data_IF_867003745620
#
_entry.id   IF_867003745620
#
_cell.length_a   1.000
_cell.length_b   1.000
_cell.length_c   1.000
_cell.angle_alpha   90.00
_cell.angle_beta   90.00
_cell.angle_gamma   90.00
#
_symmetry.space_group_name_H-M   'P 1'
#
loop_
_entity.id
_entity.type
_entity.pdbx_description
1 polymer ?
#
# COMPACT_ATOMS: atom_id res chain seq x y z
N UNK A 1 -3.07 -7.91 -0.35
CA UNK A 1 -2.70 -6.68 0.41
C UNK A 1 -1.23 -7.03 1.34
N UNK A 2 -1.48 -7.87 1.95
CA UNK A 2 -0.07 -8.50 2.79
C UNK A 2 1.02 -8.48 2.50
N UNK A 3 0.95 -9.00 0.94
CA UNK A 3 2.47 -9.13 0.30
C UNK A 3 2.66 -7.29 -0.06
N UNK A 4 2.18 -6.57 -0.51
CA UNK A 4 2.03 -5.67 -0.87
C UNK A 4 2.89 -4.26 0.12
N UNK A 5 1.80 -4.72 1.89
CA UNK A 5 2.52 -3.92 2.57
C UNK A 5 3.54 -4.69 3.11
N UNK A 6 4.00 -5.68 2.97
CA UNK A 6 4.90 -6.22 3.43
C UNK A 6 6.75 -5.09 2.09
N UNK A 7 6.14 -5.36 1.19
CA UNK A 7 6.92 -4.79 0.01
C UNK A 7 6.87 -2.98 0.53
N UNK A 8 6.11 -2.54 0.75
CA UNK A 8 5.61 -1.24 1.67
C UNK A 8 6.49 -0.60 2.80
N UNK A 9 6.70 -2.07 3.67
CA UNK A 9 7.33 -1.82 5.11
C UNK A 9 8.86 -2.04 4.69
N UNK A 10 9.18 -2.69 3.50
CA UNK A 10 10.94 -2.66 3.61
C UNK A 10 10.94 -1.14 3.08
N UNK A 11 10.42 -0.47 2.16
CA UNK A 11 10.50 0.99 1.55
C UNK A 11 9.96 1.69 3.06
N UNK A 12 9.34 1.40 4.24
CA UNK A 12 9.13 2.36 4.85
C UNK A 12 10.05 2.54 5.84
N UNK A 13 11.14 0.78 6.02
CA UNK A 13 12.08 0.75 6.83
C UNK A 13 13.67 1.82 6.15
N UNK A 14 13.79 1.49 4.63
CA UNK A 14 14.60 2.56 4.53
C UNK A 14 14.56 3.94 4.63
N UNK A 15 13.20 4.46 4.55
CA UNK A 15 12.81 5.71 4.81
C UNK A 15 12.91 6.11 6.64
N UNK A 16 12.50 5.46 7.28
CA UNK A 16 13.02 5.48 8.64
C UNK A 16 13.91 5.48 8.99
N UNK A 17 14.94 4.39 8.37
CA UNK A 17 16.47 4.60 8.52
C UNK A 17 16.74 6.08 8.74
N UNK A 18 16.87 6.43 7.42
CA UNK A 18 16.99 7.92 7.15
C UNK A 18 16.83 9.14 7.98
N UNK A 19 15.13 9.10 8.17
CA UNK A 19 15.10 9.99 9.16
C UNK A 19 14.66 10.14 10.57
N UNK A 20 14.51 8.67 11.12
CA UNK A 20 14.51 8.54 12.42
C UNK A 20 12.68 8.30 13.02
N UNK A 21 12.68 9.38 14.10
CA UNK A 21 10.94 9.46 14.21
C UNK A 21 10.43 10.70 13.39
N UNK A 22 9.33 9.79 13.19
CA UNK A 22 8.77 11.22 11.94
C UNK A 22 6.75 10.78 12.23
N UNK A 23 6.67 12.27 11.67
CA UNK A 23 4.92 12.40 12.07
C UNK A 23 4.49 11.08 10.62
N UNK A 24 3.63 10.01 10.97
CA UNK A 24 2.44 9.59 10.22
C UNK A 24 1.20 9.65 10.64
N UNK A 25 0.66 9.69 9.02
CA UNK A 25 -1.00 10.03 9.00
C UNK A 25 -1.14 8.82 8.33
N UNK A 26 -2.18 7.82 8.67
CA UNK A 26 -2.72 6.69 8.23
C UNK A 26 -4.51 6.76 7.56
N UNK A 27 -4.63 6.93 6.28
CA UNK A 27 -5.79 7.43 5.94
C UNK A 27 -7.03 6.17 6.25
N UNK A 28 -7.90 6.04 7.14
CA UNK A 28 -8.68 4.86 7.09
C UNK A 28 -8.19 3.63 8.15
N UNK A 29 -9.32 3.10 8.96
CA UNK A 29 -8.88 2.25 10.06
C UNK A 29 -9.66 0.88 9.88
N UNK A 30 -9.93 0.18 8.66
CA UNK A 30 -10.49 -1.05 8.36
C UNK A 30 -9.67 -1.88 8.84
N UNK A 31 -9.15 -2.77 8.06
CA UNK A 31 -8.61 -4.19 8.10
C UNK A 31 -7.34 -3.21 7.65
N UNK A 32 -6.85 -3.36 6.50
CA UNK A 32 -5.71 -2.66 6.11
C UNK A 32 -5.31 -1.40 6.99
N UNK A 33 -6.00 -0.61 7.32
CA UNK A 33 -5.63 0.36 8.03
C UNK A 33 -4.78 0.24 9.53
N UNK A 34 -5.74 -0.91 9.90
CA UNK A 34 -5.01 -1.53 11.40
C UNK A 34 -4.32 -1.84 11.32
N UNK A 35 -3.67 -2.86 9.97
CA UNK A 35 -2.30 -3.58 10.13
C UNK A 35 -0.85 -2.33 9.35
N UNK A 36 -1.52 -1.13 8.88
CA UNK A 36 -0.94 -0.28 8.79
C UNK A 36 0.40 0.40 10.12
N UNK A 37 -0.85 0.91 10.69
CA UNK A 37 -1.20 1.37 12.27
C UNK A 37 0.11 0.43 13.09
N UNK A 38 -0.36 -0.71 12.86
CA UNK A 38 0.19 -2.24 13.21
C UNK A 38 1.84 -1.75 13.17
N UNK A 39 2.08 -2.05 11.42
CA UNK A 39 3.36 -1.67 11.01
C UNK A 39 4.52 -0.42 11.48
N UNK A 40 3.82 0.62 11.70
CA UNK A 40 4.38 1.93 11.90
C UNK A 40 4.79 1.66 13.38
N UNK A 41 3.76 1.04 13.98
CA UNK A 41 4.13 0.91 15.64
C UNK A 41 5.47 -0.04 15.76
N UNK A 42 5.29 -1.18 15.39
CA UNK A 42 6.40 -2.18 15.02
C UNK A 42 7.99 -1.34 14.76
N UNK A 43 7.84 -0.50 13.96
CA UNK A 43 8.99 0.37 13.65
C UNK A 43 9.70 0.89 14.56
N UNK A 44 8.44 1.28 15.24
CA UNK A 44 9.34 2.14 16.39
C UNK A 44 8.48 3.39 16.85
N UNK A 45 7.53 3.83 16.05
CA UNK A 45 6.95 4.88 15.56
C UNK A 45 6.11 5.42 16.35
N UNK A 46 5.77 6.23 16.80
CA UNK A 46 4.97 6.55 18.05
C UNK A 46 3.76 8.36 17.69
N UNK A 47 4.57 8.86 16.68
CA UNK A 47 3.53 10.30 16.31
C UNK A 47 2.85 9.59 15.18
N UNK A 48 1.63 9.20 15.37
CA UNK A 48 0.64 8.32 14.44
C UNK A 48 -0.73 9.19 14.51
N UNK A 49 -0.98 9.64 13.34
CA UNK A 49 -2.68 10.01 12.96
C UNK A 49 -3.10 8.92 12.31
N UNK A 50 -4.53 8.80 13.12
CA UNK A 50 -5.26 8.17 12.23
C UNK A 50 -6.40 9.12 11.89
N UNK A 51 -6.96 8.54 10.63
CA UNK A 51 -8.27 9.51 10.18
C UNK A 51 -9.22 8.19 9.81
N UNK A 52 -10.34 8.69 10.53
CA UNK A 52 -11.61 7.42 10.61
C UNK A 52 -12.75 8.31 10.55
N UNK A 53 -13.77 7.46 9.24
CA UNK A 53 -15.16 8.32 9.69
C UNK A 53 -15.10 8.73 10.32
N UNK A 54 -15.69 7.30 11.62
CA UNK A 54 -15.67 7.41 12.97
C UNK A 54 -14.71 6.91 13.87
N UNK A 55 -14.24 7.93 14.31
CA UNK A 55 -12.93 7.92 15.28
C UNK A 55 -13.56 6.88 16.72
N UNK A 56 -14.31 7.16 17.09
CA UNK A 56 -15.24 6.71 18.38
C UNK A 56 -14.99 5.00 18.54
N UNK A 57 -16.06 4.70 17.56
CA UNK A 57 -16.50 3.66 17.22
C UNK A 57 -15.18 2.34 16.86
N UNK A 58 -14.14 3.53 15.39
CA UNK A 58 -12.77 3.03 15.05
C UNK A 58 -11.76 2.43 16.35
N UNK A 59 -11.91 3.23 17.68
CA UNK A 59 -10.90 3.48 18.84
C UNK A 59 -11.35 2.54 19.43
N UNK A 60 -13.15 2.12 19.59
CA UNK A 60 -13.07 1.03 20.57
C UNK A 60 -13.33 -0.12 20.15
N UNK A 61 -13.17 -0.41 18.45
CA UNK A 61 -12.73 -2.21 18.31
C UNK A 61 -11.54 -2.38 18.61
N UNK A 62 -10.56 -1.45 18.19
CA UNK A 62 -9.30 -1.32 18.69
C UNK A 62 -8.57 -0.61 19.32
N UNK A 63 -9.06 -0.85 20.74
CA UNK A 63 -8.76 -0.26 22.25
C UNK A 63 -6.93 -0.03 21.74
N UNK A 64 -6.34 -1.24 21.81
CA UNK A 64 -5.08 -1.59 22.34
C UNK A 64 -3.89 -0.65 21.28
N UNK A 65 -4.58 -0.25 20.03
CA UNK A 65 -3.41 0.16 19.00
C UNK A 65 -4.05 1.89 19.26
N UNK A 66 -5.29 1.86 19.31
CA UNK A 66 -5.80 3.62 19.18
C UNK A 66 -5.20 4.29 20.57
N UNK A 67 -5.07 3.69 21.63
CA UNK A 67 -4.43 4.53 22.92
C UNK A 67 -2.72 4.64 22.44
N UNK A 68 -2.21 4.71 21.33
CA UNK A 68 -0.84 4.36 20.52
C UNK A 68 -1.10 5.48 19.95
N UNK A 69 -2.00 6.25 19.19
CA UNK A 69 -2.01 6.75 18.40
C UNK A 69 -3.52 8.26 18.21
N UNK A 70 -3.49 9.03 17.88
CA UNK A 70 -4.40 10.07 17.96
C UNK A 70 -4.92 10.11 16.78
N UNK A 71 -6.37 9.87 17.23
CA UNK A 71 -7.93 9.28 16.02
C UNK A 71 -8.30 10.91 15.70
N UNK A 72 -8.54 11.29 14.83
CA UNK A 72 -9.17 12.18 14.51
C UNK A 72 -10.16 11.82 13.27
N UNK A 73 -11.37 12.48 12.78
CA UNK A 73 -12.42 12.21 11.97
C UNK A 73 -11.51 13.38 10.64
N UNK A 74 -12.43 13.41 9.58
CA UNK A 74 -11.92 13.41 8.02
C UNK A 74 -12.11 15.05 8.12
N UNK A 75 -13.43 15.64 8.93
CA UNK A 75 -14.17 17.20 9.20
C UNK A 75 -12.42 17.60 9.74
N UNK A 76 -12.01 17.10 10.68
CA UNK A 76 -10.61 17.18 11.51
C UNK A 76 -9.51 17.65 10.60
N UNK A 77 -9.21 16.56 10.01
CA UNK A 77 -8.66 16.41 8.73
C UNK A 77 -8.39 17.72 7.93
N UNK A 78 -9.34 18.22 7.50
CA UNK A 78 -9.44 19.18 6.76
C UNK A 78 -8.42 20.39 6.75
N UNK A 79 -8.18 20.32 8.52
CA UNK A 79 -7.27 21.84 8.76
C UNK A 79 -5.77 21.07 8.41
N UNK A 80 -5.09 21.53 7.60
CA UNK A 80 -3.84 20.91 7.04
C UNK A 80 -2.55 20.48 8.56
N UNK A 81 -1.97 19.31 8.06
CA UNK A 81 -1.35 19.22 9.26
C UNK A 81 -0.26 18.58 8.22
N UNK A 82 1.21 18.50 9.01
CA UNK A 82 2.74 18.29 8.67
C UNK A 82 2.85 16.80 8.86
N UNK A 83 3.00 16.08 8.09
CA UNK A 83 3.39 14.45 7.87
C UNK A 83 4.21 14.17 7.20
N UNK A 84 5.47 13.73 7.87
CA UNK A 84 6.39 12.84 6.84
C UNK A 84 6.20 11.88 5.93
N UNK A 85 5.30 10.69 6.59
CA UNK A 85 4.53 9.79 5.88
C UNK A 85 3.19 9.82 5.86
N UNK A 86 2.42 9.39 4.89
CA UNK A 86 0.85 9.27 4.59
C UNK A 86 0.89 7.80 3.86
N UNK A 87 -0.12 7.30 4.26
CA UNK A 87 -0.74 5.97 4.01
C UNK A 87 -1.90 5.97 4.21
N UNK A 88 -2.52 5.42 2.68
CA UNK A 88 -3.93 5.60 2.25
C UNK A 88 -4.46 4.69 2.18
N UNK A 89 -5.17 3.63 3.37
CA UNK A 89 -5.86 2.87 3.12
C UNK A 89 -7.47 2.89 2.56
N UNK A 90 -7.95 3.63 2.45
CA UNK A 90 -9.49 4.22 2.07
C UNK A 90 -10.07 3.37 1.09
N UNK A 91 -11.30 2.97 0.94
CA UNK A 91 -12.28 2.79 -0.16
C UNK A 91 -12.98 3.87 -0.56
N UNK A 92 -12.54 3.79 -2.07
CA UNK A 92 -13.41 5.24 -2.52
C UNK A 92 -13.41 4.51 -3.96
N UNK A 93 -14.92 5.13 -4.92
CA UNK A 93 -15.34 4.15 -6.13
C UNK A 93 -14.06 5.72 -7.03
N UNK A 94 -14.14 6.73 -6.25
CA UNK A 94 -13.27 7.66 -7.33
C UNK A 94 -12.19 8.34 -6.41
N UNK A 95 -11.09 8.89 -6.68
CA UNK A 95 -10.12 9.44 -6.04
C UNK A 95 -10.79 10.46 -4.88
N UNK A 96 -10.52 10.64 -3.85
CA UNK A 96 -10.97 11.61 -2.62
C UNK A 96 -9.75 12.83 -2.92
N UNK A 97 -8.79 12.73 -2.92
CA UNK A 97 -8.03 13.92 -3.39
C UNK A 97 -7.40 13.94 -4.54
N UNK A 98 -7.62 15.18 -5.02
CA UNK A 98 -8.20 15.52 -6.68
C UNK A 98 -7.18 17.43 -6.16
N UNK A 99 -7.17 18.13 -7.65
CA UNK A 99 -6.85 19.18 -7.73
C UNK A 99 -7.99 20.23 -7.15
N UNK A 100 -8.83 19.75 -7.53
CA UNK A 100 -10.30 20.53 -6.69
C UNK A 100 -10.49 19.86 -5.25
N UNK A 101 -10.13 19.29 -4.58
CA UNK A 101 -10.23 18.78 -3.31
C UNK A 101 -8.52 18.44 -2.98
N UNK A 102 -7.30 18.93 -2.70
CA UNK A 102 -6.26 18.55 -2.37
C UNK A 102 -6.12 18.13 -1.18
N UNK A 103 -5.38 16.79 -0.69
CA UNK A 103 -4.63 16.63 0.13
C UNK A 103 -4.30 17.37 1.31
N UNK A 104 -4.90 17.56 2.34
CA UNK A 104 -4.84 18.22 3.24
C UNK A 104 -3.43 17.97 4.44
N UNK A 105 -2.32 17.82 3.46
CA UNK A 105 -1.24 17.85 4.32
C UNK A 105 -0.01 18.75 3.93
N UNK A 106 0.73 19.30 4.11
CA UNK A 106 2.12 20.46 3.93
C UNK A 106 3.00 19.15 4.45
N UNK A 107 4.26 20.37 3.99
CA UNK A 107 5.63 19.65 3.88
C UNK A 107 5.98 18.52 3.17
N UNK A 108 7.19 18.24 2.81
CA UNK A 108 7.89 16.91 2.10
C UNK A 108 7.65 15.33 2.52
N UNK A 109 6.87 15.62 1.44
CA UNK A 109 6.35 13.82 2.46
C UNK A 109 6.13 12.81 1.57
N UNK A 110 5.74 11.46 1.59
CA UNK A 110 6.13 10.38 1.09
C UNK A 110 4.88 9.66 1.35
N UNK A 111 4.12 9.53 0.30
CA UNK A 111 2.41 9.21 0.20
C UNK A 111 2.26 7.50 -0.29
N UNK A 112 1.88 6.62 0.57
CA UNK A 112 1.59 5.52 -0.09
C UNK A 112 0.01 5.07 0.16
N UNK A 113 -0.30 5.35 -1.29
CA UNK A 113 -1.53 4.60 -1.42
C UNK A 113 -1.96 3.33 -1.86
N UNK A 114 -2.23 2.66 -0.76
CA UNK A 114 -2.93 1.22 -1.31
C UNK A 114 -3.75 0.72 -1.91
N UNK A 115 -4.80 2.15 -2.07
CA UNK A 115 -6.95 1.89 -2.18
C UNK A 115 -6.54 1.65 -3.92
N UNK A 116 -7.17 1.06 -4.36
CA UNK A 116 -8.29 0.82 -5.71
C UNK A 116 -9.74 0.55 -5.97
N UNK A 117 -9.94 1.74 -6.67
CA UNK A 117 -9.25 2.81 -7.28
C UNK A 117 -8.41 3.46 -6.29
N UNK A 118 -7.55 4.24 -7.25
CA UNK A 118 -6.23 5.35 -5.91
C UNK A 118 -7.63 6.31 -5.17
N UNK A 119 -6.91 6.61 -4.18
CA UNK A 119 -7.67 7.35 -3.34
C UNK A 119 -6.98 8.83 -3.22
N UNK A 120 -5.89 9.11 -4.43
CA UNK A 120 -5.32 10.33 -4.22
C UNK A 120 -5.07 10.47 -5.53
N UNK A 121 -5.23 11.17 -6.47
CA UNK A 121 -4.64 12.06 -7.36
C UNK A 121 -3.36 12.59 -7.52
N UNK A 122 -2.02 12.44 -8.62
CA UNK A 122 -0.96 13.61 -8.80
C UNK A 122 -1.00 14.56 -8.80
N UNK A 123 -2.36 15.49 -9.17
CA UNK A 123 -3.10 16.42 -8.88
C UNK A 123 -3.51 17.24 -7.50
N UNK A 124 -3.82 16.29 -6.39
CA UNK A 124 -4.10 16.28 -5.50
C UNK A 124 -3.24 16.35 -4.62
N UNK A 125 -2.03 16.39 -4.51
CA UNK A 125 -0.42 16.29 -3.87
C UNK A 125 0.42 17.62 -4.25
N UNK A 126 1.20 18.22 -3.26
CA UNK A 126 2.27 19.36 -3.95
C UNK A 126 3.21 18.33 -4.61
N UNK A 127 4.37 19.70 -5.38
CA UNK A 127 5.47 19.48 -5.77
C UNK A 127 6.10 18.23 -4.99
N UNK A 128 6.61 18.95 -3.63
CA UNK A 128 7.80 18.27 -2.61
C UNK A 128 7.16 17.01 -2.42
N UNK A 129 5.71 16.70 -2.67
CA UNK A 129 5.46 15.28 -1.96
C UNK A 129 5.53 14.33 -3.31
N UNK A 130 5.77 13.32 -2.75
CA UNK A 130 5.75 11.79 -3.12
C UNK A 130 4.31 11.04 -3.79
N UNK A 131 4.00 10.35 -4.61
CA UNK A 131 2.98 9.58 -4.66
C UNK A 131 3.26 8.32 -5.14
N UNK A 132 3.53 7.41 -3.94
CA UNK A 132 3.65 6.07 -4.53
C UNK A 132 2.23 4.91 -4.28
N UNK A 133 1.95 4.56 -5.60
CA UNK A 133 0.62 3.77 -5.28
C UNK A 133 0.45 2.54 -6.06
N UNK A 134 -0.48 1.28 -6.47
CA UNK A 134 -0.80 0.37 -6.45
C UNK A 134 0.55 0.16 -7.56
N UNK A 135 0.35 0.96 -9.01
CA UNK A 135 1.36 1.31 -9.67
C UNK A 135 2.99 0.77 -9.69
N UNK A 136 2.94 1.73 -8.65
CA UNK A 136 4.62 1.96 -8.00
C UNK A 136 4.90 0.50 -7.31
N UNK A 137 4.00 -0.15 -6.68
CA UNK A 137 4.20 -1.06 -5.97
C UNK A 137 4.13 -2.68 -7.04
N UNK A 138 3.87 -3.03 -7.91
CA UNK A 138 3.86 -3.56 -9.01
C UNK A 138 5.33 -3.20 -9.66
N UNK A 139 5.10 -2.01 -9.84
CA UNK A 139 6.85 -1.77 -10.19
C UNK A 139 7.88 -2.05 -9.68
N UNK A 140 7.89 -2.26 -8.27
CA UNK A 140 8.67 -2.42 -7.52
C UNK A 140 8.47 -4.41 -7.39
N UNK A 141 7.93 -4.95 -7.54
CA UNK A 141 7.80 -6.46 -7.38
C UNK A 141 8.95 -6.97 -8.97
N UNK A 142 8.36 -5.73 -9.87
CA UNK A 142 9.04 -6.65 -11.04
C UNK A 142 10.30 -6.66 -11.19
N UNK A 143 10.78 -5.73 -10.57
CA UNK A 143 12.19 -4.97 -10.31
C UNK A 143 13.00 -5.88 -9.10
N UNK A 144 12.86 -6.40 -8.01
CA UNK A 144 13.18 -7.16 -7.58
C UNK A 144 13.90 -8.29 -7.76
N UNK A 145 15.43 -8.63 -7.66
CA UNK A 145 15.94 -9.77 -7.74
C UNK A 145 14.69 -11.24 -6.72
N UNK A 146 14.29 -12.40 -7.75
CA UNK A 146 13.67 -13.33 -7.28
C UNK A 146 14.77 -13.72 -5.49
N UNK A 147 15.77 -14.30 -5.07
CA UNK A 147 16.54 -14.26 -4.19
C UNK A 147 16.11 -12.79 -3.32
N UNK A 148 16.76 -11.62 -3.46
CA UNK A 148 16.56 -10.42 -2.79
C UNK A 148 14.96 -10.40 -2.52
N UNK A 149 14.18 -11.06 -3.47
CA UNK A 149 12.58 -10.66 -2.70
C UNK A 149 12.19 -12.01 -1.98
N UNK A 150 12.47 -12.91 -1.81
CA UNK A 150 12.76 -14.10 -0.67
C UNK A 150 13.37 -13.69 0.79
N UNK A 151 14.63 -13.39 0.74
CA UNK A 151 15.18 -12.99 2.04
C UNK A 151 14.21 -11.63 2.23
N UNK A 152 13.81 -10.77 1.72
CA UNK A 152 12.98 -9.70 1.86
C UNK A 152 11.44 -9.57 2.66
N UNK A 153 11.11 -11.07 2.01
CA UNK A 153 9.66 -11.72 2.35
C UNK A 153 9.82 -12.49 3.53
N UNK A 154 11.02 -13.15 3.61
CA UNK A 154 11.47 -14.56 4.57
C UNK A 154 11.47 -15.64 3.93
N UNK A 155 10.09 -16.23 3.48
CA UNK A 155 9.80 -17.63 2.70
C UNK A 155 9.25 -17.05 1.57
N UNK A 156 9.97 -17.76 0.57
CA UNK A 156 9.49 -17.92 -0.93
C UNK A 156 8.15 -18.52 -1.51
N UNK A 157 8.25 -19.62 -1.19
CA UNK A 157 7.00 -20.43 -1.35
C UNK A 157 5.62 -19.83 -0.70
N UNK A 158 5.83 -19.01 1.06
CA UNK A 158 4.32 -18.52 1.11
C UNK A 158 4.32 -17.15 0.59
N UNK A 159 5.39 -16.99 0.16
CA UNK A 159 5.20 -15.42 -0.49
C UNK A 159 4.76 -15.53 -1.54
N UNK A 160 5.21 -16.64 -2.91
CA UNK A 160 4.30 -17.04 -4.00
C UNK A 160 2.59 -16.98 -3.67
N UNK A 161 2.55 -18.29 -2.87
CA UNK A 161 0.97 -18.40 -2.17
C UNK A 161 0.14 -17.18 -1.95
N UNK A 162 0.99 -16.63 -1.28
CA UNK A 162 -0.07 -15.32 -0.59
C UNK A 162 -0.44 -14.17 -1.78
N UNK A 163 0.60 -14.31 -3.23
CA UNK A 163 0.17 -13.16 -3.99
C UNK A 163 -0.57 -13.74 -4.92
N UNK A 164 -0.88 -15.34 -5.06
CA UNK A 164 -1.53 -15.89 -6.09
C UNK A 164 -2.94 -15.53 -5.13
N UNK A 165 -2.96 -16.11 -4.10
CA UNK A 165 -4.49 -15.63 -2.95
C UNK A 165 -4.78 -14.16 -3.66
N UNK A 166 -3.85 -13.09 -3.05
CA UNK A 166 -4.35 -11.98 -3.00
C UNK A 166 -5.35 -11.41 -4.53
N UNK A 167 -3.56 -11.93 -5.65
CA UNK A 167 -4.99 -11.86 -7.25
C UNK A 167 -6.31 -12.19 -7.52
N UNK A 168 -6.39 -13.69 -6.79
CA UNK A 168 -7.62 -13.87 -7.08
C UNK A 168 -8.89 -13.80 -5.71
N UNK A 169 -8.46 -13.17 -4.93
CA UNK A 169 -9.23 -12.67 -3.99
C UNK A 169 -9.65 -11.06 -4.70
N UNK A 170 -8.68 -10.30 -5.47
CA UNK A 170 -9.02 -9.34 -5.83
C UNK A 170 -10.06 -9.62 -7.56
N UNK A 171 -9.36 -10.71 -8.14
CA UNK A 171 -10.04 -10.78 -9.24
C UNK A 171 -11.58 -11.37 -9.25
N UNK A 172 -12.17 -11.95 -7.74
CA UNK A 172 -13.36 -12.86 -7.73
C UNK A 172 -14.37 -11.44 -7.22
N UNK A 173 -13.27 -10.01 -6.44
CA UNK A 173 -14.62 -9.26 -6.07
C UNK A 173 -14.83 -8.47 -6.95
N UNK A 174 -16.64 -7.94 -7.37
CA UNK A 174 -17.37 -8.19 -8.01
C UNK A 174 -17.51 -6.56 -8.00
N UNK A 175 -16.93 -6.06 -7.18
CA UNK A 175 -17.10 -4.19 -6.90
C UNK A 175 -16.03 -4.12 -7.59
N UNK A 176 -15.05 -4.60 -7.75
CA UNK A 176 -13.52 -4.54 -8.34
C UNK A 176 -13.19 -4.38 -9.32
N UNK A 177 -13.93 -4.50 -10.63
CA UNK A 177 -14.22 -4.48 -12.08
C UNK A 177 -12.64 -3.87 -12.78
N UNK A 178 -12.43 -2.85 -12.24
CA UNK A 178 -11.73 -1.85 -12.79
C UNK A 178 -10.51 -2.49 -12.34
N UNK A 179 -10.58 -2.24 -11.15
CA UNK A 179 -8.89 -3.12 -10.77
C UNK A 179 -8.62 -4.46 -10.81
N UNK A 180 -9.50 -5.48 -11.19
CA UNK A 180 -9.70 -6.80 -12.15
C UNK A 180 -8.56 -6.34 -13.48
N UNK A 181 -9.38 -5.40 -14.25
CA UNK A 181 -8.63 -5.34 -15.54
C UNK A 181 -7.43 -4.69 -15.61
N UNK A 182 -7.25 -3.87 -14.09
CA UNK A 182 -5.83 -3.44 -14.10
C UNK A 182 -4.80 -4.72 -14.03
N UNK A 183 -5.20 -5.38 -13.36
CA UNK A 183 -4.45 -6.71 -12.24
C UNK A 183 -4.12 -7.51 -14.14
N UNK A 184 -5.37 -7.64 -15.01
CA UNK A 184 -4.91 -7.96 -15.91
C UNK A 184 -3.81 -7.97 -16.76
N UNK A 185 -4.29 -6.43 -17.21
CA UNK A 185 -2.84 -5.76 -17.88
C UNK A 185 -2.03 -5.71 -17.26
N UNK A 186 -1.69 -6.09 -15.89
CA UNK A 186 -0.03 -5.99 -15.43
C UNK A 186 0.40 -7.34 -15.30
N UNK A 187 -0.65 -8.51 -14.94
CA UNK A 187 -0.05 -9.77 -15.02
C UNK A 187 0.18 -10.45 -16.27
N UNK A 188 -0.25 -10.22 -17.76
CA UNK A 188 0.15 -10.30 -18.83
C UNK A 188 1.23 -9.15 -18.78
N UNK A 189 1.47 -8.48 -18.78
CA UNK A 189 2.84 -7.76 -18.44
C UNK A 189 3.70 -8.44 -18.11
N UNK A 190 3.63 -8.61 -16.39
CA UNK A 190 4.64 -9.86 -15.82
C UNK A 190 5.58 -10.72 -16.42
N UNK A 191 3.99 -11.68 -16.75
CA UNK A 191 4.05 -12.90 -17.68
C UNK A 191 5.18 -12.76 -18.72
N UNK A 192 4.97 -12.00 -19.29
CA UNK A 192 5.62 -11.55 -20.78
C UNK A 192 7.27 -10.84 -20.56
N UNK A 193 7.37 -10.84 -19.14
CA UNK A 193 8.33 -10.01 -18.73
C UNK A 193 9.15 -10.99 -18.04
N UNK A 194 8.74 -11.94 -17.28
CA UNK A 194 9.17 -13.44 -17.19
C UNK A 194 9.73 -14.09 -18.51
N UNK A 195 8.72 -14.37 -19.10
CA UNK A 195 8.97 -15.03 -20.23
C UNK A 195 10.50 -14.93 -21.39
N UNK A 196 10.58 -13.28 -20.90
CA UNK A 196 11.90 -12.80 -21.91
C UNK A 196 12.93 -12.53 -20.82
N UNK A 197 12.84 -12.98 -19.48
CA UNK A 197 13.83 -12.84 -18.46
C UNK A 197 14.37 -13.74 -18.65
N UNK A 198 16.15 -14.18 -17.78
CA UNK A 198 16.73 -15.04 -18.19
C UNK A 198 15.81 -16.26 -17.43
N UNK A 199 16.38 -17.63 -17.67
CA UNK A 199 15.52 -18.79 -17.14
C UNK A 199 15.74 -19.05 -15.75
N UNK A 200 16.54 -18.01 -15.02
CA UNK A 200 16.74 -18.52 -13.56
C UNK A 200 15.77 -17.54 -12.88
N UNK A 201 14.66 -16.33 -13.37
CA UNK A 201 13.47 -15.88 -12.88
C UNK A 201 12.17 -17.12 -13.06
N UNK A 202 12.01 -17.63 -14.30
CA UNK A 202 11.25 -18.44 -14.31
C UNK A 202 11.70 -19.70 -13.53
N UNK A 203 12.77 -20.46 -13.38
CA UNK A 203 12.58 -21.19 -12.02
C UNK A 203 12.22 -21.09 -10.57
N UNK A 204 12.83 -19.78 -10.88
CA UNK A 204 12.88 -19.25 -9.30
C UNK A 204 11.39 -18.92 -8.82
N UNK A 205 9.97 -18.41 -10.18
CA UNK A 205 8.63 -18.14 -9.77
C UNK A 205 7.92 -19.11 -11.15
N UNK A 206 7.72 -20.21 -11.09
CA UNK A 206 7.52 -20.79 -12.27
C UNK A 206 5.87 -20.64 -12.06
N UNK A 207 5.33 -20.70 -11.10
CA UNK A 207 4.19 -20.46 -10.72
C UNK A 207 3.22 -19.29 -10.76
N UNK A 208 3.87 -18.20 -10.46
CA UNK A 208 3.07 -17.10 -10.69
C UNK A 208 3.44 -16.95 -11.87
N UNK A 209 4.18 -17.32 -13.13
CA UNK A 209 3.94 -16.92 -14.75
C UNK A 209 2.87 -17.80 -15.25
N UNK A 210 3.06 -18.68 -14.59
CA UNK A 210 1.46 -19.81 -15.20
C UNK A 210 0.27 -19.33 -14.15
N UNK A 211 0.39 -18.64 -13.85
CA UNK A 211 -0.94 -18.23 -12.78
C UNK A 211 -1.25 -17.42 -13.79
N UNK A 212 -0.35 -16.03 -13.98
CA UNK A 212 -0.55 -15.02 -14.96
C UNK A 212 -0.97 -15.35 -16.53
N UNK A 213 -0.75 -16.57 -17.10
CA UNK A 213 -0.85 -17.15 -18.10
C UNK A 213 -2.46 -17.61 -18.11
N UNK A 214 -3.10 -18.22 -17.49
CA UNK A 214 -4.40 -18.89 -16.88
C UNK A 214 -5.10 -17.75 -16.85
N UNK A 215 -4.82 -16.41 -15.92
CA UNK A 215 -6.05 -15.17 -16.23
C UNK A 215 -6.03 -15.00 -17.01
N UNK A 216 -4.83 -14.67 -18.12
CA UNK A 216 -4.84 -13.88 -19.44
C UNK A 216 -5.43 -14.84 -20.27
#
# INVERSE_FOLDING_TARGET
TESMLNLATASLEAILSEKGDVSSVVLGFGEMGVKAVETLQDLGQTNIVVVSRNPKESANRNQGLAERCKMISYSDFSAKIEADIVISTMRCSSPEYTETNPLPIIGETTILDFSWPPSIEQNGISKEQTLLGMEHWIQVARNIDPTEYKILMGKGDELIENIQNRYMEALTNKNEGRFRAFIYGQMEELSASWETSSSTLEREIPQLGAFAREIX
#
